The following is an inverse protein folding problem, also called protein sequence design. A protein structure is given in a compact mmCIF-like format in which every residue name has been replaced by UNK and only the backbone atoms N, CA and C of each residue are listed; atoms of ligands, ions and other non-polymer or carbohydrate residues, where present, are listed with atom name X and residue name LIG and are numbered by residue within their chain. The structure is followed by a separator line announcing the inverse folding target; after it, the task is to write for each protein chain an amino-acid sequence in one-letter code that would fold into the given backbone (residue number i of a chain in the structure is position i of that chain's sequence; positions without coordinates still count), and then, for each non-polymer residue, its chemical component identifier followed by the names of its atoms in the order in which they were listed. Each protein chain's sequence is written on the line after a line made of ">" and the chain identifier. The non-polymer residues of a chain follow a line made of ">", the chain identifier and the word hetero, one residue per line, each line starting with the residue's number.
data_IF_901552111731
#
_entry.id   IF_901552111731
#
_cell.length_a   1.000
_cell.length_b   1.000
_cell.length_c   1.000
_cell.angle_alpha   90.00
_cell.angle_beta   90.00
_cell.angle_gamma   90.00
#
_symmetry.space_group_name_H-M   'P 1'
#
loop_
_entity.id
_entity.type
_entity.pdbx_description
1 polymer ?
#
# COMPACT_ATOMS: atom_id res chain seq x y z
N UNK A 1 14.14 -6.83 35.74
CA UNK A 1 13.02 -6.30 35.14
C UNK A 1 12.78 -5.40 34.06
N UNK A 2 11.81 -6.06 33.46
CA UNK A 2 11.58 -5.44 32.10
C UNK A 2 11.35 -3.93 31.51
N UNK A 3 12.31 -2.79 31.32
CA UNK A 3 12.20 -1.82 30.80
C UNK A 3 11.03 -0.99 29.48
N UNK A 4 9.62 -1.25 30.03
CA UNK A 4 8.76 -1.14 28.99
C UNK A 4 9.13 1.10 27.92
N UNK A 5 10.00 0.14 26.76
CA UNK A 5 10.11 1.52 26.05
C UNK A 5 8.73 2.07 25.41
N UNK A 6 8.15 3.07 25.80
CA UNK A 6 7.28 3.81 25.64
C UNK A 6 7.70 4.21 24.09
N UNK A 7 6.88 3.76 23.18
CA UNK A 7 6.93 4.15 21.69
C UNK A 7 6.15 5.36 21.65
N UNK A 8 6.74 6.82 21.72
CA UNK A 8 6.42 8.14 21.48
C UNK A 8 5.47 7.92 20.78
N UNK A 9 3.90 8.04 20.94
CA UNK A 9 3.06 8.28 20.07
C UNK A 9 2.63 9.53 18.98
N UNK A 10 2.97 9.33 17.89
CA UNK A 10 3.27 10.69 16.93
C UNK A 10 2.00 11.38 16.86
N UNK A 11 2.90 12.66 17.35
CA UNK A 11 1.76 13.90 17.80
C UNK A 11 1.07 14.34 16.66
N UNK A 12 -0.13 14.28 16.04
CA UNK A 12 -1.02 14.34 15.80
C UNK A 12 -0.31 16.18 15.03
N UNK A 13 -0.06 16.25 13.80
CA UNK A 13 0.20 17.46 13.41
C UNK A 13 -1.30 18.76 13.32
N UNK A 14 -0.90 19.92 14.31
CA UNK A 14 -2.30 20.43 14.73
C UNK A 14 -2.54 21.17 13.22
N UNK A 15 -3.59 20.99 12.45
CA UNK A 15 -4.11 21.15 11.09
C UNK A 15 -4.09 22.50 11.27
N UNK A 16 -3.75 24.04 11.01
CA UNK A 16 -3.07 25.17 11.22
C UNK A 16 -4.88 25.70 10.91
N UNK A 17 -5.53 25.69 11.64
CA UNK A 17 -7.13 26.23 11.76
C UNK A 17 -7.45 27.26 11.13
N UNK A 18 -6.84 28.44 10.31
CA UNK A 18 -7.19 29.10 9.32
C UNK A 18 -7.63 28.43 7.91
N UNK A 19 -6.94 27.45 7.35
CA UNK A 19 -7.35 26.27 6.35
C UNK A 19 -8.90 25.61 6.37
N UNK A 20 -9.05 25.56 7.38
CA UNK A 20 -10.65 25.00 8.34
C UNK A 20 -11.55 26.42 8.23
N UNK A 21 -11.45 27.52 8.80
CA UNK A 21 -12.07 28.39 8.74
C UNK A 21 -12.82 28.96 7.04
N UNK A 22 -11.51 29.09 6.54
CA UNK A 22 -11.45 29.46 4.97
C UNK A 22 -12.44 27.76 4.55
N UNK A 23 -12.18 26.79 3.80
CA UNK A 23 -12.91 26.42 3.55
C UNK A 23 -14.55 25.97 4.13
N UNK A 24 -14.57 26.43 5.48
CA UNK A 24 -16.11 26.94 6.02
C UNK A 24 -16.99 28.08 5.59
N UNK A 25 -16.28 29.68 5.51
CA UNK A 25 -16.51 30.44 4.45
C UNK A 25 -17.09 30.22 3.06
N UNK A 26 -16.07 29.30 2.52
CA UNK A 26 -16.59 28.94 0.86
C UNK A 26 -17.75 28.32 0.71
N UNK A 27 -18.10 27.49 1.62
CA UNK A 27 -19.50 26.78 1.90
C UNK A 27 -20.35 27.26 2.09
N UNK A 28 -20.29 28.40 2.94
CA UNK A 28 -21.15 29.84 3.42
C UNK A 28 -21.24 30.28 1.95
N UNK A 29 -20.80 30.60 1.20
CA UNK A 29 -20.43 31.54 0.23
C UNK A 29 -21.17 30.59 -1.22
N UNK A 30 -21.33 29.20 -1.31
CA UNK A 30 -21.95 28.64 -1.78
C UNK A 30 -23.25 28.31 -1.23
N UNK A 31 -23.47 28.47 -0.46
CA UNK A 31 -25.09 28.08 0.56
C UNK A 31 -25.75 29.74 0.02
N UNK A 32 -25.19 30.82 0.11
CA UNK A 32 -25.58 32.42 0.02
C UNK A 32 -26.02 32.46 -1.82
N UNK A 33 -25.48 31.46 -2.51
CA UNK A 33 -25.78 31.68 -4.27
C UNK A 33 -26.82 30.80 -4.35
N UNK A 34 -26.74 29.45 -4.16
CA UNK A 34 -28.28 28.82 -4.09
C UNK A 34 -29.54 29.46 -3.72
N UNK A 35 -29.42 30.38 -3.29
CA UNK A 35 -31.00 30.70 -2.52
C UNK A 35 -31.08 31.81 -3.51
N UNK A 36 -30.73 32.44 -4.28
CA UNK A 36 -31.50 33.15 -5.12
C UNK A 36 -32.02 33.14 -6.53
N UNK A 37 -32.36 31.89 -6.32
CA UNK A 37 -33.34 31.43 -7.37
C UNK A 37 -34.89 30.81 -6.85
N UNK A 38 -35.81 31.98 -7.17
CA UNK A 38 -37.49 31.24 -6.17
C UNK A 38 -37.71 31.15 -7.89
N UNK A 39 -38.64 29.84 -7.75
CA UNK A 39 -39.31 29.55 -9.14
C UNK A 39 -41.05 30.13 -9.20
N UNK A 40 -41.05 31.82 -8.79
CA UNK A 40 -42.50 32.30 -8.94
C UNK A 40 -42.44 33.52 -9.49
N UNK A 41 -42.54 33.57 -10.45
CA UNK A 41 -42.76 34.69 -11.83
C UNK A 41 -42.88 34.60 -12.89
N UNK A 42 -43.54 34.27 -13.51
CA UNK A 42 -43.52 33.57 -15.42
C UNK A 42 -44.62 32.90 -15.32
N UNK A 43 -45.47 33.65 -15.92
CA UNK A 43 -47.22 33.23 -17.18
C UNK A 43 -47.01 32.08 -17.70
N UNK A 44 -47.36 31.02 -17.46
CA UNK A 44 -47.57 29.59 -18.31
C UNK A 44 -48.16 29.79 -19.51
N UNK A 45 -49.21 30.77 -19.81
CA UNK A 45 -49.90 30.68 -21.14
C UNK A 45 -49.47 31.65 -21.98
N UNK A 46 -48.27 31.94 -22.03
CA UNK A 46 -47.53 32.06 -22.99
C UNK A 46 -46.85 31.22 -23.51
N UNK A 47 -46.02 30.15 -22.66
CA UNK A 47 -45.59 29.08 -23.32
C UNK A 47 -45.73 27.71 -24.47
N UNK A 48 -47.62 27.77 -24.78
CA UNK A 48 -48.11 26.76 -25.86
C UNK A 48 -48.58 27.79 -26.98
N UNK A 49 -48.49 29.05 -27.05
CA UNK A 49 -48.63 29.96 -28.43
C UNK A 49 -47.29 28.76 -29.27
N UNK A 50 -47.53 28.12 -30.40
CA UNK A 50 -46.64 27.52 -31.38
C UNK A 50 -46.39 28.79 -32.74
N UNK A 51 -45.50 29.79 -32.56
CA UNK A 51 -45.13 30.44 -33.45
C UNK A 51 -44.12 29.19 -33.99
N UNK A 52 -45.06 29.34 -35.42
CA UNK A 52 -44.52 28.59 -36.83
C UNK A 52 -43.47 28.69 -37.39
N UNK A 53 -43.23 30.39 -37.01
CA UNK A 53 -42.40 31.63 -38.30
C UNK A 53 -41.01 31.78 -37.27
N UNK A 54 -39.96 30.92 -36.77
CA UNK A 54 -38.73 31.34 -37.24
C UNK A 54 -38.09 31.82 -35.85
N UNK A 55 -37.29 30.86 -35.44
CA UNK A 55 -36.24 30.90 -34.36
C UNK A 55 -35.54 30.15 -34.27
N UNK A 56 -34.13 30.13 -35.47
CA UNK A 56 -33.24 28.90 -35.53
C UNK A 56 -31.75 29.72 -34.85
N UNK A 57 -32.13 30.79 -34.48
CA UNK A 57 -30.82 31.83 -33.95
C UNK A 57 -31.30 32.42 -33.04
N UNK A 58 -29.88 33.04 -31.77
CA UNK A 58 -30.38 32.91 -30.63
C UNK A 58 -31.28 33.35 -29.19
N UNK A 59 -30.94 31.88 -28.23
CA UNK A 59 -30.74 31.42 -27.32
C UNK A 59 -30.27 32.86 -26.56
N UNK A 60 -30.96 33.36 -26.00
CA UNK A 60 -30.51 34.47 -25.05
C UNK A 60 -29.45 34.26 -23.93
N UNK A 61 -29.40 33.12 -23.32
CA UNK A 61 -28.35 32.51 -22.83
C UNK A 61 -27.07 32.70 -23.47
N UNK A 62 -27.01 32.53 -24.71
CA UNK A 62 -25.94 32.61 -25.89
C UNK A 62 -24.89 34.07 -25.60
N UNK A 63 -26.02 35.20 -25.72
CA UNK A 63 -25.61 36.22 -25.91
C UNK A 63 -24.88 37.01 -24.71
N UNK A 64 -25.60 36.50 -23.51
CA UNK A 64 -25.13 36.95 -22.35
C UNK A 64 -23.60 36.11 -22.10
N UNK A 65 -23.27 34.87 -22.21
CA UNK A 65 -22.42 34.15 -21.89
C UNK A 65 -21.28 34.51 -23.87
N UNK A 66 -21.43 35.19 -24.35
CA UNK A 66 -20.85 35.41 -25.45
C UNK A 66 -19.83 37.22 -25.28
N UNK A 67 -21.35 37.61 -24.65
CA UNK A 67 -20.80 38.87 -23.97
C UNK A 67 -19.46 38.92 -22.40
N UNK A 68 -19.92 38.09 -21.79
CA UNK A 68 -19.20 37.64 -21.21
C UNK A 68 -17.75 36.73 -21.68
N UNK A 69 -17.64 36.09 -22.08
CA UNK A 69 -16.81 35.65 -22.96
C UNK A 69 -15.80 36.95 -23.98
N UNK A 70 -16.43 37.89 -23.87
CA UNK A 70 -15.68 39.07 -24.61
C UNK A 70 -14.87 39.90 -23.38
N UNK A 71 -15.51 40.06 -22.16
CA UNK A 71 -15.68 40.60 -21.35
C UNK A 71 -14.38 40.42 -20.30
N UNK A 72 -14.21 38.76 -20.17
CA UNK A 72 -14.13 38.26 -19.20
C UNK A 72 -12.97 36.72 -20.24
N UNK A 73 -11.80 37.47 -21.26
CA UNK A 73 -11.27 36.16 -21.82
C UNK A 73 -11.26 35.06 -21.07
N UNK A 74 -11.09 33.48 -21.49
CA UNK A 74 -10.91 32.20 -20.78
C UNK A 74 -9.34 32.45 -19.74
N UNK A 75 -9.87 32.25 -18.81
CA UNK A 75 -9.22 32.80 -17.60
C UNK A 75 -8.19 31.66 -17.35
N UNK A 76 -6.88 31.83 -17.99
CA UNK A 76 -6.21 30.50 -17.60
C UNK A 76 -6.38 30.13 -15.58
N UNK A 77 -6.37 28.81 -15.30
CA UNK A 77 -6.60 28.81 -14.44
C UNK A 77 -5.65 28.90 -13.50
N UNK A 78 -6.20 30.45 -12.65
CA UNK A 78 -4.54 30.79 -11.91
C UNK A 78 -3.69 29.70 -10.78
N UNK A 79 -4.54 28.71 -10.60
CA UNK A 79 -3.98 27.71 -9.34
C UNK A 79 -3.24 26.35 -10.73
N UNK A 80 -2.03 25.65 -10.59
CA UNK A 80 -1.42 25.03 -11.24
C UNK A 80 -2.68 23.45 -10.87
N UNK A 81 -2.91 23.19 -11.74
CA UNK A 81 -3.82 21.83 -11.74
C UNK A 81 -2.83 21.08 -10.65
N UNK A 82 -3.39 20.91 -9.29
CA UNK A 82 -2.83 19.57 -8.50
C UNK A 82 -2.60 18.48 -9.15
N UNK A 83 -1.03 17.67 -8.94
CA UNK A 83 -0.93 16.15 -9.21
C UNK A 83 -1.68 15.51 -8.94
N UNK A 84 -2.82 15.60 -8.36
CA UNK A 84 -3.84 14.55 -7.86
C UNK A 84 -4.89 15.14 -8.78
N UNK A 85 -5.22 15.99 -9.01
CA UNK A 85 -5.95 15.96 -10.29
C UNK A 85 -6.00 15.98 -11.50
N UNK A 86 -4.54 15.89 -11.97
CA UNK A 86 -3.85 15.23 -13.67
C UNK A 86 -4.38 13.80 -13.16
N UNK A 87 -3.80 13.34 -12.21
CA UNK A 87 -4.24 11.74 -12.07
C UNK A 87 -5.73 11.52 -12.09
N UNK A 88 -6.68 12.42 -11.65
CA UNK A 88 -7.69 12.44 -12.27
C UNK A 88 -8.93 12.44 -13.15
N UNK A 89 -7.89 13.32 -14.00
CA UNK A 89 -8.66 13.07 -15.61
C UNK A 89 -8.13 12.56 -16.11
N UNK A 90 -6.65 11.97 -16.07
CA UNK A 90 -6.32 11.18 -16.78
C UNK A 90 -7.06 9.29 -16.75
N UNK A 91 -7.62 9.13 -15.44
CA UNK A 91 -8.65 8.37 -15.41
C UNK A 91 -9.66 8.55 -15.64
N UNK A 92 -10.16 9.61 -15.95
CA UNK A 92 -11.42 10.20 -16.51
C UNK A 92 -11.19 9.77 -17.97
N UNK A 93 -10.29 10.49 -18.83
CA UNK A 93 -10.23 9.94 -19.95
C UNK A 93 -9.60 8.95 -20.71
N UNK A 94 -8.69 7.83 -19.80
CA UNK A 94 -9.08 6.62 -20.19
C UNK A 94 -9.82 5.71 -19.92
N UNK A 95 -11.22 6.26 -19.21
CA UNK A 95 -13.01 5.50 -18.93
C UNK A 95 -13.85 5.83 -20.04
N UNK A 96 -13.26 6.96 -20.91
CA UNK A 96 -14.02 7.73 -21.88
C UNK A 96 -13.94 6.65 -23.37
N UNK A 97 -11.94 6.53 -23.04
CA UNK A 97 -11.96 5.73 -24.62
C UNK A 97 -12.15 4.31 -24.72
N UNK A 98 -12.32 3.54 -22.99
CA UNK A 98 -12.82 2.68 -23.30
C UNK A 98 -14.60 2.24 -23.50
N UNK A 99 -15.25 3.46 -23.53
CA UNK A 99 -16.64 3.82 -23.43
C UNK A 99 -16.90 4.22 -25.23
N UNK A 100 -16.31 4.05 -26.29
CA UNK A 100 -16.20 4.34 -27.58
C UNK A 100 -17.57 3.08 -27.96
N UNK A 101 -18.52 2.68 -27.99
CA UNK A 101 -19.45 1.76 -28.56
C UNK A 101 -18.96 1.35 -29.88
N UNK A 102 -18.57 -0.12 -30.48
CA UNK A 102 -18.14 -0.26 -31.13
C UNK A 102 -19.46 0.21 -32.09
N UNK A 103 -19.46 0.69 -33.31
CA UNK A 103 -20.59 1.12 -34.07
C UNK A 103 -20.48 -0.26 -34.65
N UNK A 104 -22.01 -0.61 -34.40
CA UNK A 104 -22.93 -1.78 -34.61
C UNK A 104 -23.04 -1.47 -36.47
N UNK A 105 -22.27 -2.37 -36.89
CA UNK A 105 -22.28 -2.65 -38.04
C UNK A 105 -24.02 -3.27 -38.40
N UNK A 106 -24.94 -2.53 -39.16
CA UNK A 106 -26.29 -2.50 -39.47
C UNK A 106 -26.13 -3.89 -40.03
N UNK A 107 -27.06 -4.87 -39.47
CA UNK A 107 -26.77 -5.75 -39.89
C UNK A 107 -28.18 -6.49 -40.76
N UNK A 108 -27.30 -6.81 -42.14
CA UNK A 108 -28.42 -7.12 -43.28
C UNK A 108 -29.82 -7.70 -42.51
N UNK A 109 -30.73 -7.16 -42.98
CA UNK A 109 -32.07 -7.10 -42.21
C UNK A 109 -32.59 -8.56 -43.36
N UNK A 110 -32.34 -9.56 -43.74
CA UNK A 110 -32.22 -10.47 -44.74
C UNK A 110 -33.96 -10.67 -45.19
N UNK A 111 -34.34 -10.30 -46.09
CA UNK A 111 -35.88 -9.61 -46.42
C UNK A 111 -36.33 -10.96 -46.77
N UNK A 112 -35.46 -12.27 -47.12
CA UNK A 112 -36.40 -13.52 -47.12
C UNK A 112 -36.33 -14.70 -46.04
N UNK A 113 -35.54 -13.94 -44.81
CA UNK A 113 -36.12 -14.96 -43.31
C UNK A 113 -37.45 -14.39 -43.51
N UNK A 114 -37.83 -15.98 -43.44
CA UNK A 114 -39.53 -15.68 -43.09
C UNK A 114 -39.52 -15.53 -41.92
N UNK A 115 -40.76 -14.65 -41.46
CA UNK A 115 -40.70 -14.45 -40.25
C UNK A 115 -40.82 -15.54 -38.67
N UNK A 116 -39.84 -15.18 -37.88
CA UNK A 116 -39.69 -16.05 -37.02
C UNK A 116 -41.00 -15.70 -35.92
N UNK A 117 -42.03 -17.05 -36.15
CA UNK A 117 -43.12 -16.41 -34.94
C UNK A 117 -42.90 -16.23 -34.03
N UNK A 118 -43.48 -15.14 -33.86
CA UNK A 118 -43.48 -14.59 -32.75
C UNK A 118 -44.40 -15.32 -31.66
N UNK A 119 -43.92 -16.33 -30.57
CA UNK A 119 -44.50 -16.51 -29.63
C UNK A 119 -45.31 -16.13 -29.18
N UNK A 120 -46.57 -16.75 -28.64
CA UNK A 120 -47.48 -16.17 -28.03
C UNK A 120 -47.99 -15.58 -27.09
N UNK A 121 -48.31 -14.37 -27.17
CA UNK A 121 -48.34 -13.12 -25.80
C UNK A 121 -49.33 -13.94 -25.18
N UNK A 122 -48.98 -14.59 -24.15
CA UNK A 122 -49.75 -15.33 -22.58
C UNK A 122 -50.05 -14.71 -21.75
N UNK A 123 -51.20 -13.66 -22.01
CA UNK A 123 -51.74 -12.67 -20.67
C UNK A 123 -51.62 -13.64 -19.50
N UNK A 124 -50.55 -13.28 -18.59
CA UNK A 124 -50.81 -13.83 -17.26
C UNK A 124 -51.22 -12.71 -16.71
N UNK A 125 -52.27 -12.47 -16.20
CA UNK A 125 -52.93 -11.75 -14.81
C UNK A 125 -52.58 -11.85 -13.57
N UNK A 126 -51.45 -13.01 -13.19
CA UNK A 126 -50.97 -12.62 -12.10
C UNK A 126 -49.21 -12.69 -11.99
N UNK A 127 -48.91 -11.15 -11.53
CA UNK A 127 -47.89 -10.63 -10.96
C UNK A 127 -47.57 -11.88 -10.83
N UNK A 128 -46.82 -13.27 -10.85
CA UNK A 128 -45.58 -13.98 -9.91
C UNK A 128 -44.46 -12.83 -9.57
N UNK A 129 -44.38 -13.01 -8.18
CA UNK A 129 -42.76 -12.24 -8.27
C UNK A 129 -41.99 -12.76 -8.73
N UNK A 130 -41.04 -11.59 -9.64
CA UNK A 130 -40.22 -12.14 -10.76
C UNK A 130 -39.23 -13.44 -10.18
N UNK A 131 -39.54 -14.47 -10.65
CA UNK A 131 -38.73 -16.06 -10.66
C UNK A 131 -37.17 -15.16 -10.76
N UNK A 132 -36.34 -15.16 -9.76
CA UNK A 132 -35.30 -14.32 -9.63
C UNK A 132 -34.50 -14.80 -11.20
N UNK A 133 -34.15 -13.71 -11.94
CA UNK A 133 -33.97 -14.24 -12.84
C UNK A 133 -32.26 -14.99 -12.94
N UNK A 134 -31.73 -16.13 -13.24
CA UNK A 134 -30.21 -16.29 -12.62
C UNK A 134 -29.12 -14.94 -13.42
N UNK A 135 -28.87 -14.92 -12.07
CA UNK A 135 -28.07 -13.52 -12.03
C UNK A 135 -26.41 -14.10 -12.53
N UNK A 136 -26.00 -13.17 -13.33
CA UNK A 136 -24.97 -13.35 -14.16
C UNK A 136 -23.74 -13.75 -12.99
N UNK A 137 -23.28 -14.71 -13.38
CA UNK A 137 -22.11 -14.55 -12.16
C UNK A 137 -21.17 -13.00 -12.22
N UNK A 138 -20.90 -12.73 -10.77
CA UNK A 138 -19.45 -11.52 -10.75
C UNK A 138 -18.82 -11.59 -11.41
N UNK A 139 -18.07 -10.94 -12.56
CA UNK A 139 -16.88 -10.95 -12.98
C UNK A 139 -15.62 -11.10 -11.65
N UNK A 140 -15.55 -11.57 -10.88
CA UNK A 140 -14.46 -11.75 -9.52
C UNK A 140 -14.77 -12.84 -9.48
N UNK A 141 -15.66 -13.77 -9.78
CA UNK A 141 -15.58 -14.96 -9.52
C UNK A 141 -15.04 -15.99 -10.34
N UNK A 142 -14.53 -15.47 -11.47
CA UNK A 142 -13.59 -16.24 -12.18
C UNK A 142 -12.00 -16.13 -12.30
N UNK A 143 -11.80 -15.09 -11.57
CA UNK A 143 -10.06 -14.41 -11.51
C UNK A 143 -9.85 -15.44 -10.56
N UNK A 144 -8.24 -16.02 -11.22
CA UNK A 144 -7.74 -17.34 -10.83
C UNK A 144 -6.86 -16.72 -9.68
N UNK A 145 -7.20 -17.08 -8.50
CA UNK A 145 -6.67 -16.60 -7.15
C UNK A 145 -4.54 -17.06 -7.00
N UNK A 146 -4.24 -17.91 -8.12
CA UNK A 146 -2.69 -17.99 -7.81
C UNK A 146 -2.13 -18.42 -9.40
N UNK A 147 -0.88 -18.23 -9.40
CA UNK A 147 -0.40 -18.72 -10.76
C UNK A 147 0.56 -19.83 -10.37
N UNK A 148 1.03 -20.46 -9.13
CA UNK A 148 1.36 -21.37 -9.33
C UNK A 148 0.69 -22.49 -9.78
N UNK A 149 1.50 -24.04 -10.79
CA UNK A 149 1.04 -24.98 -11.01
C UNK A 149 0.24 -25.79 -9.75
N UNK A 150 -0.83 -26.82 -10.39
CA UNK A 150 -1.27 -27.62 -9.24
C UNK A 150 -0.53 -28.54 -8.70
N UNK A 151 0.36 -29.28 -9.99
CA UNK A 151 1.00 -30.23 -9.79
C UNK A 151 2.68 -29.68 -9.75
N UNK A 152 3.28 -29.78 -9.10
CA UNK A 152 4.77 -29.80 -9.32
C UNK A 152 5.87 -30.80 -9.80
N UNK A 153 6.31 -31.22 -10.83
CA UNK A 153 6.93 -32.07 -11.13
C UNK A 153 8.01 -32.31 -9.81
N UNK A 154 7.94 -33.84 -9.51
CA UNK A 154 8.74 -34.53 -8.59
C UNK A 154 10.07 -34.29 -8.94
N UNK A 155 10.89 -34.18 -8.23
CA UNK A 155 12.83 -34.19 -8.31
C UNK A 155 13.10 -35.53 -8.91
N UNK A 156 13.78 -35.87 -9.95
CA UNK A 156 14.28 -37.10 -10.52
C UNK A 156 14.98 -37.95 -9.20
N UNK A 157 15.34 -37.74 -8.71
CA UNK A 157 16.72 -37.93 -6.89
C UNK A 157 15.15 -38.72 -5.99
N UNK A 158 13.83 -38.31 -6.32
CA UNK A 158 13.21 -38.72 -4.95
C UNK A 158 12.17 -40.26 -5.88
N UNK A 159 12.80 -40.62 -7.10
CA UNK A 159 12.30 -41.99 -7.92
C UNK A 159 12.64 -43.15 -6.79
N UNK A 160 11.99 -44.16 -6.84
CA UNK A 160 12.31 -45.39 -5.97
C UNK A 160 13.82 -45.77 -6.46
N UNK A 161 14.18 -45.76 -7.39
CA UNK A 161 15.49 -46.32 -7.88
C UNK A 161 16.41 -44.49 -8.69
N UNK A 162 16.78 -43.69 -7.95
CA UNK A 162 16.92 -42.30 -8.70
C UNK A 162 18.94 -42.29 -9.17
N UNK A 163 18.76 -42.37 -10.80
CA UNK A 163 20.51 -42.18 -10.85
C UNK A 163 21.07 -41.29 -9.68
N UNK A 164 22.74 -42.08 -9.61
CA UNK A 164 23.35 -41.03 -8.64
C UNK A 164 23.64 -39.68 -8.48
N UNK A 165 23.92 -39.32 -10.03
CA UNK A 165 23.86 -37.91 -10.03
C UNK A 165 22.67 -37.15 -9.81
N UNK A 166 21.33 -37.51 -9.64
CA UNK A 166 20.00 -36.86 -10.05
C UNK A 166 19.92 -37.60 -8.07
N UNK A 167 20.04 -38.50 -6.99
CA UNK A 167 19.75 -38.35 -5.74
C UNK A 167 20.87 -37.47 -5.34
N UNK A 168 22.54 -37.42 -6.07
CA UNK A 168 22.94 -36.41 -5.32
C UNK A 168 22.85 -34.75 -5.33
N UNK A 169 22.59 -34.28 -6.72
CA UNK A 169 21.87 -33.10 -6.82
C UNK A 169 20.66 -33.04 -6.00
N UNK A 170 19.59 -33.91 -5.40
CA UNK A 170 18.45 -33.57 -4.25
C UNK A 170 19.23 -33.56 -2.97
N UNK A 171 20.22 -34.20 -2.52
CA UNK A 171 20.55 -34.49 -1.62
C UNK A 171 21.47 -32.95 -1.12
N UNK A 172 22.16 -32.13 -2.22
CA UNK A 172 22.49 -30.70 -2.49
C UNK A 172 21.88 -29.55 -1.98
N UNK A 173 20.37 -30.00 -2.88
CA UNK A 173 19.56 -28.75 -2.73
C UNK A 173 18.88 -28.98 -1.60
N UNK A 174 18.46 -30.44 -0.88
CA UNK A 174 17.74 -30.48 0.42
C UNK A 174 18.78 -29.18 1.08
N UNK A 175 20.11 -30.05 1.35
CA UNK A 175 21.24 -29.20 2.29
C UNK A 175 21.24 -28.32 2.04
N UNK A 176 21.24 -27.34 1.38
CA UNK A 176 21.39 -25.93 0.99
C UNK A 176 20.24 -25.38 1.29
N UNK A 177 18.86 -25.69 1.37
CA UNK A 177 17.63 -25.50 2.12
C UNK A 177 17.52 -25.48 3.27
N UNK A 178 18.15 -26.42 4.07
CA UNK A 178 18.32 -26.67 5.48
C UNK A 178 19.39 -25.44 6.05
N UNK A 179 20.71 -25.31 5.42
CA UNK A 179 21.61 -24.60 5.89
C UNK A 179 20.88 -23.11 6.14
N UNK A 180 20.16 -22.64 4.85
CA UNK A 180 19.83 -21.27 4.29
C UNK A 180 18.87 -21.33 5.87
N UNK A 181 18.08 -21.89 6.23
CA UNK A 181 16.25 -21.93 7.29
C UNK A 181 17.98 -21.77 8.71
N UNK A 182 19.00 -22.76 8.82
CA UNK A 182 19.44 -22.43 10.08
C UNK A 182 20.64 -21.29 10.27
N UNK A 183 21.01 -20.23 9.29
CA UNK A 183 21.41 -19.14 9.17
C UNK A 183 19.94 -18.32 9.13
N UNK A 184 19.05 -18.71 9.10
CA UNK A 184 18.12 -17.48 8.96
C UNK A 184 17.65 -17.65 10.68
N UNK A 185 18.03 -18.97 11.13
CA UNK A 185 17.29 -19.37 12.28
C UNK A 185 18.25 -18.44 13.59
N UNK A 186 19.67 -18.96 13.13
CA UNK A 186 21.23 -18.54 13.56
C UNK A 186 20.91 -16.66 14.15
N UNK A 187 20.46 -15.75 12.35
CA UNK A 187 20.33 -14.26 12.20
C UNK A 187 18.90 -14.20 12.95
N UNK A 188 18.66 -14.98 13.43
CA UNK A 188 17.14 -14.18 14.52
C UNK A 188 17.91 -14.60 15.90
N UNK A 189 18.60 -15.57 16.16
CA UNK A 189 18.65 -15.53 17.79
C UNK A 189 19.70 -14.26 17.72
N UNK A 190 20.61 -14.07 16.62
CA UNK A 190 21.53 -13.24 17.03
C UNK A 190 20.71 -11.60 17.35
N UNK A 191 19.53 -11.50 16.84
CA UNK A 191 18.80 -10.39 16.35
C UNK A 191 18.08 -9.95 18.01
N UNK A 192 17.50 -11.28 18.37
CA UNK A 192 16.45 -11.27 19.24
C UNK A 192 17.69 -11.12 20.75
N UNK A 193 18.63 -12.04 20.79
CA UNK A 193 19.57 -11.82 22.07
C UNK A 193 21.48 -11.54 21.40
N UNK A 194 21.60 -10.04 21.36
CA UNK A 194 22.38 -9.91 20.50
C UNK A 194 23.77 -9.78 21.73
N UNK A 195 23.39 -9.38 22.79
CA UNK A 195 24.33 -9.78 24.36
C UNK A 195 24.86 -11.07 24.42
N UNK A 196 24.08 -12.23 24.63
CA UNK A 196 24.22 -13.63 24.62
C UNK A 196 24.43 -14.17 23.41
N UNK A 197 24.53 -13.66 22.53
CA UNK A 197 25.46 -14.16 21.31
C UNK A 197 26.99 -14.12 20.74
N UNK A 198 27.02 -13.00 20.75
CA UNK A 198 28.33 -12.17 20.93
C UNK A 198 29.09 -12.67 21.96
N UNK A 199 28.56 -12.86 23.30
CA UNK A 199 29.47 -13.00 24.34
C UNK A 199 29.57 -14.88 23.96
N UNK A 200 28.59 -15.90 23.31
CA UNK A 200 28.40 -17.22 23.76
C UNK A 200 30.11 -17.54 22.54
N UNK A 201 29.84 -16.52 21.08
CA UNK A 201 30.92 -16.41 20.33
C UNK A 201 32.57 -16.29 20.89
N UNK A 202 32.44 -15.56 21.95
CA UNK A 202 33.48 -14.85 22.41
C UNK A 202 34.28 -15.90 23.45
N UNK A 203 33.81 -16.07 24.56
CA UNK A 203 33.81 -16.94 25.62
C UNK A 203 33.20 -18.02 25.66
N UNK A 204 32.62 -18.55 24.75
CA UNK A 204 31.89 -20.06 24.98
C UNK A 204 30.51 -19.84 25.64
N UNK A 205 29.76 -21.14 25.74
CA UNK A 205 28.46 -21.20 25.83
C UNK A 205 28.27 -21.71 27.62
N UNK A 206 29.54 -22.72 28.04
CA UNK A 206 29.42 -22.72 29.38
C UNK A 206 29.73 -21.57 30.36
N UNK A 207 30.58 -20.58 30.05
CA UNK A 207 31.20 -19.34 30.50
C UNK A 207 29.79 -18.42 30.89
N UNK A 208 29.52 -18.53 30.13
CA UNK A 208 28.31 -16.96 29.83
C UNK A 208 26.87 -17.96 30.29
N UNK A 209 26.89 -19.44 30.38
CA UNK A 209 25.65 -19.90 31.73
C UNK A 209 25.83 -19.36 33.16
N UNK A 210 27.12 -19.52 33.63
CA UNK A 210 27.58 -19.60 34.50
C UNK A 210 27.37 -17.97 35.18
N UNK A 211 27.52 -17.09 33.96
CA UNK A 211 27.70 -15.71 34.60
C UNK A 211 26.13 -15.01 35.00
N UNK A 212 25.99 -14.38 35.85
CA UNK A 212 25.08 -13.84 36.22
C UNK A 212 24.60 -12.58 35.18
N UNK A 213 23.46 -12.35 35.05
CA UNK A 213 22.74 -11.29 34.12
C UNK A 213 23.75 -9.70 33.77
N UNK A 214 24.09 -9.17 35.55
CA UNK A 214 25.02 -8.05 35.43
C UNK A 214 26.16 -8.02 34.79
N UNK A 215 26.94 -9.20 35.15
CA UNK A 215 28.34 -10.01 34.64
C UNK A 215 28.15 -9.76 33.20
N UNK A 216 27.19 -10.63 32.47
CA UNK A 216 26.94 -10.68 30.97
C UNK A 216 26.85 -9.42 30.30
N UNK A 217 25.94 -8.40 31.08
CA UNK A 217 26.11 -6.91 30.29
C UNK A 217 27.60 -6.83 30.43
N UNK A 218 28.01 -6.26 31.83
CA UNK A 218 29.36 -5.62 31.54
C UNK A 218 30.39 -6.43 30.78
N UNK A 219 30.41 -7.61 30.62
CA UNK A 219 30.92 -7.76 29.67
C UNK A 219 31.10 -7.82 28.42
N UNK A 220 29.65 -7.78 27.87
CA UNK A 220 29.11 -7.42 27.00
C UNK A 220 29.26 -5.87 26.16
N UNK A 221 29.61 -5.43 27.24
CA UNK A 221 29.66 -3.69 27.43
C UNK A 221 31.13 -3.56 27.01
N UNK A 222 32.21 -4.19 27.90
CA UNK A 222 33.32 -4.30 27.32
C UNK A 222 34.03 -4.42 26.30
N UNK A 223 33.32 -6.09 25.59
CA UNK A 223 33.59 -6.40 24.44
C UNK A 223 33.55 -5.49 23.04
N UNK A 224 31.66 -4.61 23.37
CA UNK A 224 31.87 -2.98 22.18
C UNK A 224 32.52 -2.36 22.42
N UNK A 225 32.83 -2.17 23.63
CA UNK A 225 34.16 -0.73 24.17
C UNK A 225 35.08 -0.93 23.64
N UNK A 226 35.90 -2.17 23.34
CA UNK A 226 37.22 -2.16 22.54
C UNK A 226 38.27 -1.45 22.91
N UNK A 227 38.79 -1.70 23.67
CA UNK A 227 40.21 -1.29 23.71
C UNK A 227 40.49 0.37 23.40
N UNK A 228 39.39 0.91 23.98
CA UNK A 228 39.43 2.44 23.96
C UNK A 228 39.73 2.51 25.79
N UNK A 229 40.92 2.72 26.36
CA UNK A 229 41.38 3.05 27.67
C UNK A 229 40.34 4.66 27.95
N UNK A 230 39.25 4.64 28.54
CA UNK A 230 38.67 6.07 29.29
C UNK A 230 39.34 6.63 30.03
N UNK A 231 40.51 7.19 29.68
CA UNK A 231 41.00 8.04 30.57
C UNK A 231 40.58 9.64 29.55
N UNK A 232 40.02 10.56 29.75
CA UNK A 232 40.13 11.85 29.16
C UNK A 232 38.88 11.86 28.13
N UNK A 233 37.87 12.75 28.71
CA UNK A 233 37.11 14.10 27.96
C UNK A 233 36.08 14.57 28.65
N UNK A 234 36.84 15.29 30.07
CA UNK A 234 36.37 16.54 30.75
C UNK A 234 35.82 17.27 29.53
N UNK A 235 34.70 17.74 30.97
CA UNK A 235 33.74 19.40 30.53
C UNK A 235 33.91 20.46 29.55
N UNK A 236 33.34 20.83 28.75
CA UNK A 236 33.21 21.84 27.76
C UNK A 236 32.45 22.90 28.50
N UNK A 237 32.53 23.48 28.77
CA UNK A 237 31.86 24.86 29.09
C UNK A 237 31.59 25.39 28.35
N UNK A 238 29.96 25.87 28.05
CA UNK A 238 29.67 27.04 27.15
C UNK A 238 29.02 28.35 28.10
N UNK A 239 30.04 29.38 28.01
CA UNK A 239 29.84 30.88 28.13
C UNK A 239 28.76 31.46 27.39
N UNK A 240 27.48 31.99 27.77
CA UNK A 240 26.40 32.33 27.56
C UNK A 240 26.81 34.04 27.50
N UNK A 241 27.65 35.22 26.77
CA UNK A 241 27.50 36.42 26.93
C UNK A 241 26.35 36.87 27.49
N UNK A 242 25.80 37.92 28.01
CA UNK A 242 25.10 38.95 28.41
C UNK A 242 25.19 40.12 27.71
N UNK A 243 24.61 40.32 26.82
CA UNK A 243 24.39 41.93 26.26
C UNK A 243 24.21 42.78 27.24
N UNK A 244 24.51 43.88 27.86
CA UNK A 244 24.14 44.97 28.45
C UNK A 244 23.65 46.01 27.43
N UNK A 245 23.10 46.25 27.47
CA UNK A 245 22.59 47.98 26.79
C UNK A 245 22.10 49.22 27.73
N UNK A 246 23.32 50.22 27.48
CA UNK A 246 23.78 51.25 27.89
C UNK A 246 24.07 51.85 26.69
N UNK A 247 22.50 52.62 26.78
CA UNK A 247 22.48 53.72 25.22
C UNK A 247 22.72 54.79 25.79
N UNK A 248 23.78 55.47 25.64
CA UNK A 248 24.74 56.41 25.19
C UNK A 248 24.04 57.19 23.98
N UNK A 249 23.23 58.12 23.06
CA UNK A 249 22.73 58.44 22.09
C UNK A 249 23.85 59.50 21.70
N UNK A 250 23.78 58.71 19.75
CA UNK A 250 25.23 58.75 19.05
C UNK A 250 24.89 60.42 18.47
N UNK A 251 26.16 60.87 18.55
CA UNK A 251 26.05 62.12 17.64
C UNK A 251 25.75 62.03 16.11
N UNK A 252 25.24 63.00 15.64
CA UNK A 252 24.12 63.39 14.55
C UNK A 252 25.17 63.03 13.65
N UNK A 253 26.64 63.29 13.40
CA UNK A 253 27.77 62.48 12.80
C UNK A 253 27.44 61.03 12.33
N UNK A 254 27.42 60.54 13.31
CA UNK A 254 27.43 58.87 13.47
C UNK A 254 26.49 57.96 13.15
N UNK A 255 25.08 59.18 13.58
CA UNK A 255 23.89 58.94 12.48
C UNK A 255 23.88 58.91 11.24
N UNK A 256 24.11 60.10 10.72
CA UNK A 256 24.54 60.00 8.78
C UNK A 256 25.98 59.15 8.44
N UNK A 257 26.86 58.46 8.99
CA UNK A 257 27.82 57.30 8.93
C UNK A 257 27.40 56.09 8.99
N UNK A 258 26.57 55.87 10.19
CA UNK A 258 25.87 54.72 10.19
C UNK A 258 24.69 54.35 8.97
N UNK A 259 24.13 55.65 8.33
CA UNK A 259 23.06 55.84 7.35
C UNK A 259 23.34 55.67 6.17
N UNK A 260 24.86 56.05 5.73
CA UNK A 260 25.63 55.57 4.57
C UNK A 260 26.28 54.11 4.50
N UNK A 261 26.57 53.75 5.56
CA UNK A 261 27.16 52.27 5.71
C UNK A 261 26.08 51.50 5.82
N UNK A 262 24.96 51.52 6.12
CA UNK A 262 23.84 50.79 5.84
C UNK A 262 23.49 50.93 4.03
N UNK A 263 23.63 51.52 3.84
CA UNK A 263 23.03 52.22 2.10
C UNK A 263 24.03 51.35 1.34
N UNK A 264 25.18 51.22 1.91
CA UNK A 264 26.68 50.20 1.27
C UNK A 264 26.08 48.97 1.44
N UNK A 265 26.11 48.46 2.75
CA UNK A 265 25.88 46.86 3.05
C UNK A 265 24.46 46.41 2.47
N UNK A 266 23.39 46.95 2.57
CA UNK A 266 22.48 46.70 1.90
C UNK A 266 23.24 46.62 0.06
N UNK A 267 23.07 47.62 -0.60
CA UNK A 267 23.50 47.31 -2.03
C UNK A 267 24.87 46.37 -2.22
N UNK A 268 25.64 45.98 -1.22
CA UNK A 268 26.99 44.91 -1.72
C UNK A 268 26.25 43.57 -0.92
N UNK A 269 25.15 43.86 0.04
CA UNK A 269 23.78 42.42 0.17
C UNK A 269 23.41 42.10 -1.93
N UNK A 270 22.77 42.69 -1.89
CA UNK A 270 22.45 42.80 -3.02
C UNK A 270 22.65 42.62 -4.21
N UNK A 271 24.20 42.97 -4.78
CA UNK A 271 25.23 42.31 -5.47
C UNK A 271 26.20 40.99 -5.22
N UNK A 272 25.86 40.56 -3.86
CA UNK A 272 26.05 39.19 -3.53
C UNK A 272 25.03 38.75 -3.75
N UNK A 273 23.47 38.92 -4.00
CA UNK A 273 22.24 38.02 -4.20
C UNK A 273 22.44 37.45 -5.51
N UNK A 274 22.68 39.18 -6.56
CA UNK A 274 22.76 38.61 -8.14
C UNK A 274 24.16 37.74 -8.42
N UNK A 275 25.22 38.08 -7.67
CA UNK A 275 26.45 37.32 -7.94
C UNK A 275 25.73 35.61 -7.86
N UNK A 276 24.82 35.28 -7.06
CA UNK A 276 24.76 34.13 -6.44
C UNK A 276 24.05 33.49 -7.31
N UNK A 277 22.90 34.54 -8.33
CA UNK A 277 22.00 33.74 -9.02
C UNK A 277 22.68 33.72 -10.40
N UNK A 278 23.69 34.20 -10.79
CA UNK A 278 24.19 34.08 -11.56
C UNK A 278 25.25 33.28 -11.68
N UNK A 279 25.89 32.78 -10.95
CA UNK A 279 26.79 31.40 -10.76
C UNK A 279 25.23 30.06 -10.80
N UNK A 280 24.07 30.26 -10.25
CA UNK A 280 23.22 29.26 -10.12
C UNK A 280 22.03 29.24 -11.21
N UNK A 281 22.54 30.36 -12.20
CA UNK A 281 22.15 30.51 -13.75
C UNK A 281 23.07 29.32 -14.35
N UNK A 282 24.77 29.79 -14.73
CA UNK A 282 25.27 28.78 -15.37
C UNK A 282 25.06 27.36 -14.40
N UNK A 283 25.09 27.22 -13.65
CA UNK A 283 24.86 25.43 -13.03
C UNK A 283 23.68 24.99 -13.51
N UNK A 284 22.68 25.20 -14.00
CA UNK A 284 21.52 25.10 -14.81
C UNK A 284 21.59 23.92 -15.35
N UNK A 285 22.54 24.11 -16.28
CA UNK A 285 23.04 23.03 -17.43
C UNK A 285 23.93 21.97 -16.85
N UNK A 286 23.98 22.07 -15.52
CA UNK A 286 24.95 21.11 -14.63
C UNK A 286 23.49 20.22 -14.19
N UNK A 287 22.60 21.20 -13.39
CA UNK A 287 21.71 20.18 -12.81
C UNK A 287 20.28 19.57 -13.63
N UNK A 288 19.94 20.56 -15.05
CA UNK A 288 19.40 19.45 -16.07
C UNK A 288 20.38 18.45 -16.58
N UNK A 289 21.59 18.15 -16.61
CA UNK A 289 21.78 16.84 -16.85
C UNK A 289 21.90 15.82 -15.41
N UNK A 290 21.89 16.31 -14.28
CA UNK A 290 21.80 15.35 -13.07
C UNK A 290 20.76 15.24 -12.75
N UNK A 291 19.78 15.75 -13.00
CA UNK A 291 17.69 15.45 -13.29
C UNK A 291 17.68 14.43 -14.84
N UNK A 292 17.98 14.84 -15.88
CA UNK A 292 18.37 13.29 -16.81
C UNK A 292 19.07 12.15 -16.55
N UNK A 293 20.13 12.03 -15.60
CA UNK A 293 20.78 11.37 -15.19
C UNK A 293 19.67 10.54 -13.88
N UNK A 294 19.20 11.18 -13.27
CA UNK A 294 18.10 11.12 -12.07
C UNK A 294 17.28 10.14 -12.78
N UNK A 295 16.61 10.68 -14.04
CA UNK A 295 15.63 9.72 -14.64
C UNK A 295 15.47 8.91 -15.27
N UNK A 296 16.75 8.33 -15.86
CA UNK A 296 17.67 7.54 -16.48
C UNK A 296 17.74 6.45 -15.40
N UNK A 297 18.56 6.43 -14.29
CA UNK A 297 18.48 5.72 -13.06
C UNK A 297 17.44 5.34 -12.38
N UNK A 298 16.28 6.15 -12.32
CA UNK A 298 14.97 5.86 -11.66
C UNK A 298 14.59 4.84 -12.62
N UNK A 299 14.30 5.24 -14.02
CA UNK A 299 13.93 4.50 -15.11
C UNK A 299 14.55 2.98 -14.87
N UNK A 300 15.75 2.77 -14.97
CA UNK A 300 16.23 1.52 -14.96
C UNK A 300 16.14 0.43 -13.52
N UNK A 301 16.23 1.61 -12.59
CA UNK A 301 15.83 0.70 -11.32
C UNK A 301 14.32 0.25 -11.41
N UNK A 302 13.17 1.08 -11.87
CA UNK A 302 11.97 0.39 -12.25
C UNK A 302 12.19 -1.14 -13.14
N UNK A 303 12.85 -0.91 -14.17
CA UNK A 303 13.23 -2.05 -15.12
C UNK A 303 13.05 -3.16 -14.45
N UNK A 304 14.36 -3.02 -14.11
CA UNK A 304 15.11 -4.15 -12.99
C UNK A 304 13.97 -4.71 -12.45
N UNK A 305 13.19 -4.08 -11.05
CA UNK A 305 12.07 -3.98 -10.28
C UNK A 305 11.42 -4.79 -11.38
N UNK A 306 10.76 -4.72 -12.12
CA UNK A 306 9.89 -4.80 -13.09
C UNK A 306 10.13 -6.77 -13.61
N UNK A 307 11.58 -6.59 -14.21
CA UNK A 307 12.05 -7.57 -14.23
C UNK A 307 12.29 -8.78 -13.31
N UNK A 308 12.38 -8.23 -11.62
CA UNK A 308 12.72 -9.40 -10.93
C UNK A 308 11.53 -9.60 -10.45
N UNK A 309 10.21 -9.13 -10.69
CA UNK A 309 8.90 -9.16 -10.37
C UNK A 309 8.84 -9.99 -11.11
N UNK A 310 8.80 -10.28 -12.70
CA UNK A 310 8.48 -11.14 -13.99
C UNK A 310 9.05 -12.40 -13.54
N UNK A 311 10.39 -12.33 -13.70
CA UNK A 311 11.36 -13.70 -13.29
C UNK A 311 10.67 -14.19 -11.82
N UNK A 312 10.03 -13.80 -11.03
CA UNK A 312 9.77 -14.62 -10.05
C UNK A 312 8.36 -14.68 -9.86
N UNK A 313 7.54 -14.55 -11.26
CA UNK A 313 6.04 -14.64 -11.91
C UNK A 313 6.69 -15.89 -12.45
N UNK A 314 7.30 -16.22 -13.28
CA UNK A 314 8.02 -16.96 -13.89
C UNK A 314 8.61 -18.19 -13.62
N UNK A 315 9.20 -17.84 -12.67
CA UNK A 315 9.55 -19.39 -11.50
C UNK A 315 8.43 -19.67 -10.76
N UNK A 316 7.29 -19.03 -10.50
CA UNK A 316 6.44 -19.37 -9.92
C UNK A 316 5.70 -19.93 -10.90
N UNK A 317 5.42 -19.51 -12.01
CA UNK A 317 4.91 -20.56 -13.46
C UNK A 317 5.40 -21.72 -12.84
N UNK A 318 6.74 -21.95 -13.63
CA UNK A 318 7.72 -23.18 -14.83
C UNK A 318 7.72 -24.33 -13.34
N UNK A 319 7.92 -23.71 -11.96
CA UNK A 319 8.59 -24.74 -11.09
C UNK A 319 7.85 -24.52 -9.62
N UNK A 320 6.93 -23.93 -9.54
CA UNK A 320 6.13 -23.79 -8.47
C UNK A 320 6.56 -22.51 -7.10
N UNK A 321 7.81 -22.22 -7.36
CA UNK A 321 8.73 -21.62 -6.21
C UNK A 321 8.53 -20.07 -5.95
N UNK A 322 7.79 -20.03 -4.86
CA UNK A 322 7.63 -18.88 -4.37
C UNK A 322 8.72 -18.20 -3.78
N UNK A 323 9.14 -17.46 -4.69
CA UNK A 323 10.76 -16.67 -4.00
C UNK A 323 10.00 -14.95 -3.03
N UNK A 324 8.94 -14.86 -2.76
CA UNK A 324 8.92 -14.48 -1.21
C UNK A 324 7.57 -15.38 -0.84
N UNK A 325 7.80 -15.30 0.40
CA UNK A 325 6.85 -16.56 1.68
C UNK A 325 5.24 -15.31 1.18
N UNK A 326 4.00 -15.81 0.47
CA UNK A 326 3.22 -15.53 0.03
C UNK A 326 2.28 -15.77 1.37
N UNK A 327 1.89 -14.31 1.37
CA UNK A 327 1.01 -13.54 2.55
C UNK A 327 -0.75 -14.01 2.46
N UNK A 328 -1.45 -14.89 3.45
CA UNK A 328 -2.84 -15.04 2.98
C UNK A 328 -3.34 -14.87 4.65
N UNK A 329 -3.82 -13.30 4.45
CA UNK A 329 -4.14 -13.36 5.91
C UNK A 329 -3.34 -12.70 7.03
N UNK A 330 -2.95 -13.45 7.78
CA UNK A 330 -2.32 -13.35 8.83
C UNK A 330 -0.78 -14.72 9.12
N UNK A 331 -1.04 -15.62 8.64
CA UNK A 331 -0.23 -16.85 8.26
C UNK A 331 0.96 -16.62 6.93
N UNK A 332 2.11 -16.87 6.64
CA UNK A 332 2.84 -17.07 5.90
C UNK A 332 3.29 -17.98 5.25
N UNK A 333 3.29 -18.84 4.27
CA UNK A 333 3.11 -19.82 3.30
C UNK A 333 4.77 -19.96 3.52
N UNK A 334 5.53 -21.26 3.92
CA UNK A 334 6.81 -21.49 3.62
C UNK A 334 6.22 -22.82 3.60
N UNK A 335 7.72 -23.22 2.26
CA UNK A 335 7.28 -24.58 1.64
C UNK A 335 8.07 -25.33 2.53
N UNK A 336 7.94 -26.80 2.97
CA UNK A 336 8.92 -27.37 3.40
C UNK A 336 9.94 -27.88 2.81
N UNK A 337 11.14 -28.41 3.34
CA UNK A 337 12.49 -28.89 2.35
C UNK A 337 12.00 -30.19 1.67
N UNK A 338 12.59 -30.26 0.19
CA UNK A 338 12.50 -31.38 0.52
C UNK A 338 12.76 -32.58 0.79
N UNK A 339 11.85 -33.55 0.74
CA UNK A 339 12.18 -35.12 1.27
C UNK A 339 13.09 -35.52 0.66
N UNK A 340 14.42 -35.97 1.39
CA UNK A 340 15.45 -36.95 0.40
C UNK A 340 14.54 -38.33 1.03
N UNK A 341 15.16 -39.29 0.44
CA UNK A 341 14.75 -40.80 0.79
C UNK A 341 16.45 -41.13 1.52
N UNK A 342 16.15 -42.04 2.43
CA UNK A 342 17.20 -42.22 3.26
C UNK A 342 18.40 -43.39 2.12
N UNK A 343 19.55 -42.76 2.45
CA UNK A 343 20.59 -43.63 1.54
C UNK A 343 20.24 -45.42 1.70
N UNK A 344 20.37 -46.00 3.08
CA UNK A 344 20.14 -46.77 3.20
C UNK A 344 18.75 -47.87 2.51
N UNK A 345 17.70 -46.98 2.48
CA UNK A 345 16.28 -46.86 2.12
C UNK A 345 16.42 -47.29 0.92
N UNK A 346 17.82 -46.80 -0.28
CA UNK A 346 17.39 -46.57 -2.00
C UNK A 346 17.57 -48.22 -2.07
N UNK A 347 18.53 -48.50 -1.70
CA UNK A 347 18.79 -49.85 -2.71
C UNK A 347 17.52 -51.46 -1.97
N UNK A 348 16.58 -51.14 -1.17
CA UNK A 348 15.63 -52.17 -0.72
C UNK A 348 14.46 -52.11 -1.14
N UNK A 349 14.70 -52.26 -2.82
CA UNK A 349 13.49 -52.73 -3.62
C UNK A 349 12.04 -52.47 -3.39
N UNK A 350 11.43 -52.62 -4.54
CA UNK A 350 9.85 -51.81 -4.30
C UNK A 350 8.92 -52.05 -2.97
N UNK A 351 9.45 -53.01 -1.87
CA UNK A 351 8.58 -53.02 -0.66
C UNK A 351 8.58 -51.99 0.02
N UNK A 352 9.73 -51.04 0.12
CA UNK A 352 9.72 -50.05 0.84
C UNK A 352 8.39 -49.10 1.21
N UNK A 353 8.63 -48.60 2.48
CA UNK A 353 7.21 -47.67 2.41
C UNK A 353 7.69 -46.28 2.10
N UNK A 354 6.88 -45.23 1.31
CA UNK A 354 6.98 -44.26 0.70
C UNK A 354 6.48 -43.53 2.22
N UNK A 355 7.75 -42.14 1.95
CA UNK A 355 7.50 -41.59 3.15
C UNK A 355 6.88 -39.97 2.94
N UNK A 356 5.91 -39.81 1.96
CA UNK A 356 4.90 -39.23 1.55
C UNK A 356 3.92 -39.31 1.13
N UNK A 357 2.99 -38.16 2.02
CA UNK A 357 1.73 -38.07 2.36
C UNK A 357 0.81 -37.34 1.46
N UNK A 358 0.38 -38.21 0.56
CA UNK A 358 -0.33 -37.28 -1.03
C UNK A 358 -1.82 -35.98 0.12
N UNK A 359 -1.96 -36.31 1.07
CA UNK A 359 -2.71 -35.43 1.79
C UNK A 359 -2.21 -34.33 1.86
N UNK A 360 -0.69 -34.44 2.19
CA UNK A 360 -0.02 -33.34 3.11
C UNK A 360 0.01 -32.69 1.40
N UNK A 361 1.08 -33.22 0.02
CA UNK A 361 1.32 -32.69 -1.07
C UNK A 361 -0.20 -31.94 -1.43
N UNK A 362 -1.29 -32.36 -1.50
CA UNK A 362 -2.61 -31.69 -2.12
C UNK A 362 -2.88 -30.25 -1.08
N UNK A 363 -2.45 -30.62 0.40
CA UNK A 363 -2.85 -29.45 0.88
C UNK A 363 -2.12 -28.09 0.94
N UNK A 364 -0.47 -28.37 0.77
CA UNK A 364 0.56 -27.71 0.14
C UNK A 364 0.05 -26.76 -1.10
N UNK A 365 -0.31 -27.61 -2.36
CA UNK A 365 -0.54 -27.18 -3.60
C UNK A 365 -1.82 -26.56 -3.09
N UNK A 366 -3.23 -26.48 -2.83
CA UNK A 366 -4.03 -25.48 -2.33
C UNK A 366 -3.33 -24.91 -2.02
N UNK A 367 -2.93 -24.55 -1.21
CA UNK A 367 -2.23 -23.29 -0.11
C UNK A 367 -1.31 -22.75 -1.06
N UNK A 368 -0.23 -23.45 -1.66
CA UNK A 368 0.82 -22.62 -2.60
C UNK A 368 -0.07 -21.83 -4.06
N UNK A 369 -1.03 -22.29 -4.63
CA UNK A 369 -2.02 -21.65 -5.21
C UNK A 369 -2.90 -20.00 -4.15
N UNK A 370 -2.61 -20.44 -2.81
CA UNK A 370 -3.95 -19.51 -2.43
C UNK A 370 -5.04 -19.43 -2.34
N UNK A 371 -5.44 -20.49 -2.62
CA UNK A 371 -7.00 -21.51 -2.25
C UNK A 371 -7.05 -20.99 -0.48
N UNK A 372 -6.41 -21.60 -0.27
CA UNK A 372 -6.83 -21.74 1.56
C UNK A 372 -5.27 -20.81 2.01
N UNK A 373 -5.40 -20.65 3.37
CA UNK A 373 -4.41 -19.99 4.17
C UNK A 373 -3.86 -20.60 4.46
N UNK A 374 -2.93 -20.56 4.47
CA UNK A 374 -1.52 -22.18 5.39
C UNK A 374 -2.15 -21.71 6.76
N UNK A 375 -2.20 -23.02 7.28
CA UNK A 375 -2.14 -23.26 8.53
C UNK A 375 -1.30 -22.86 9.72
N UNK A 376 -1.96 -21.88 10.75
CA UNK A 376 -1.56 -21.08 11.62
C UNK A 376 -0.51 -22.12 11.91
N UNK A 377 0.79 -22.08 12.48
CA UNK A 377 1.86 -22.61 13.40
C UNK A 377 1.49 -22.94 14.68
N UNK A 378 1.55 -24.46 15.21
CA UNK A 378 0.94 -24.62 16.46
C UNK A 378 1.88 -23.89 17.73
N UNK A 379 1.80 -22.56 17.70
CA UNK A 379 2.63 -21.28 18.34
C UNK A 379 1.89 -20.93 19.92
N UNK A 380 2.54 -21.49 21.04
CA UNK A 380 2.00 -21.26 22.41
C UNK A 380 1.04 -20.10 22.05
N UNK A 381 1.70 -18.81 21.26
CA UNK A 381 0.74 -17.60 21.12
C UNK A 381 -0.70 -17.70 20.18
N UNK A 382 -0.39 -18.76 19.25
CA UNK A 382 -1.73 -19.01 18.71
C UNK A 382 -2.64 -19.76 19.43
N UNK A 383 -2.46 -21.01 20.16
CA UNK A 383 -3.34 -21.58 21.03
C UNK A 383 -4.00 -20.86 22.28
N UNK A 384 -2.99 -19.48 22.59
CA UNK A 384 -3.85 -18.48 23.58
C UNK A 384 -4.66 -18.28 22.87
N UNK A 385 -4.38 -17.33 22.03
CA UNK A 385 -5.39 -16.69 20.79
C UNK A 385 -6.99 -17.14 20.42
N UNK A 386 -6.36 -18.43 20.11
CA UNK A 386 -7.57 -19.18 19.85
C UNK A 386 -8.56 -19.55 21.18
N UNK A 387 -8.16 -19.79 21.99
CA UNK A 387 -8.82 -19.62 23.53
C UNK A 387 -9.26 -18.68 23.83
N UNK A 388 -8.31 -17.50 23.70
CA UNK A 388 -9.32 -16.16 23.75
C UNK A 388 -10.59 -15.78 23.24
N UNK A 389 -10.25 -16.35 21.83
CA UNK A 389 -11.50 -16.22 20.74
C UNK A 389 -12.86 -17.22 21.00
N UNK A 390 -12.27 -18.16 21.38
CA UNK A 390 -13.75 -19.16 21.82
C UNK A 390 -13.97 -18.88 23.08
N UNK A 391 -13.53 -17.94 24.29
CA UNK A 391 -13.88 -17.28 25.56
C UNK A 391 -15.10 -15.99 24.92
N UNK A 392 -14.54 -15.18 24.15
CA UNK A 392 -15.03 -14.26 23.54
C UNK A 392 -16.64 -14.41 22.84
N UNK A 393 -16.40 -15.86 22.26
CA UNK A 393 -17.58 -16.22 21.58
C UNK A 393 -18.92 -16.55 22.17
N UNK A 394 -18.12 -17.32 23.18
CA UNK A 394 -18.91 -18.27 24.63
C UNK A 394 -19.33 -17.21 25.31
N UNK A 395 -18.68 -16.11 25.72
CA UNK A 395 -19.23 -14.82 26.29
C UNK A 395 -20.40 -14.29 25.33
N UNK A 396 -20.23 -13.85 24.08
CA UNK A 396 -21.35 -13.22 23.17
C UNK A 396 -22.65 -14.17 23.10
N UNK A 397 -22.17 -15.81 23.07
CA UNK A 397 -23.73 -16.31 23.04
C UNK A 397 -24.24 -15.99 24.54
N UNK A 398 -23.98 -16.09 26.11
CA UNK A 398 -24.38 -15.54 27.00
C UNK A 398 -25.33 -14.38 27.24
N UNK A 399 -24.21 -13.43 26.37
CA UNK A 399 -25.18 -12.00 26.45
C UNK A 399 -26.01 -11.90 25.13
N UNK A 400 -26.29 -12.52 24.42
CA UNK A 400 -27.13 -12.20 23.25
C UNK A 400 -28.20 -13.18 23.75
N UNK A 401 -27.83 -14.44 24.76
CA UNK A 401 -29.53 -14.98 25.10
C UNK A 401 -30.25 -14.43 26.22
N UNK A 402 -29.17 -13.30 27.11
CA UNK A 402 -29.65 -12.40 27.85
C UNK A 402 -30.47 -11.21 27.55
N UNK A 403 -29.97 -11.14 26.50
CA UNK A 403 -30.92 -9.62 25.74
C UNK A 403 -31.72 -9.80 24.79
N UNK A 404 -32.86 -10.60 24.99
CA UNK A 404 -34.28 -10.32 24.02
C UNK A 404 -34.71 -9.11 24.75
N UNK A 405 -34.87 -8.44 23.87
CA UNK A 405 -34.83 -6.90 23.89
C UNK A 405 -36.71 -7.36 24.98
N UNK A 406 -37.26 -6.75 25.77
CA UNK A 406 -38.13 -6.81 26.78
C UNK A 406 -39.39 -7.00 25.90
N UNK A 407 -39.58 -5.91 25.07
CA UNK A 407 -40.59 -5.51 23.50
C UNK A 407 -40.88 -6.65 22.98
N UNK A 408 -39.60 -7.49 22.63
CA UNK A 408 -40.07 -8.97 22.03
C UNK A 408 -40.32 -10.35 22.57
N UNK A 409 -40.57 -9.91 23.98
CA UNK A 409 -41.07 -11.15 24.37
C UNK A 409 -42.60 -11.10 24.84
N UNK A 410 -42.94 -9.46 24.54
CA UNK A 410 -44.46 -9.68 25.03
C UNK A 410 -45.17 -9.27 23.27
N UNK A 411 -44.41 -9.75 22.32
CA UNK A 411 -45.16 -9.93 20.98
C UNK A 411 -45.37 -11.25 20.64
N UNK A 412 -45.88 -12.43 21.90
CA UNK A 412 -46.55 -13.31 22.11
C UNK A 412 -48.66 -12.74 22.16
N UNK A 413 -48.46 -11.85 22.07
CA UNK A 413 -50.06 -11.33 22.28
C UNK A 413 -50.12 -10.80 21.12
N UNK A 414 -49.45 -11.12 19.94
CA UNK A 414 -50.34 -10.53 18.46
C UNK A 414 -50.20 -12.12 17.30
N UNK A 415 -51.56 -12.77 17.98
CA UNK A 415 -51.94 -13.68 17.49
C UNK A 415 -53.51 -13.91 17.48
#
# INVERSE_FOLDING_TARGET
>A
MPTNMIKKRRAWRKNKLEDVEEAMEDDRAAKKLKRTVDPKDGNLDELFSIDVKGDADVQPLTRRAKARAKLFGPKEPKIPISACEEARIERAERALEVKIPQKIEPAMVDIWSSPKAAAPAEDKTVMMPAKALPLKPPKTMHQKVGIAPAVIPAHEGQSLNPDAQAYEELVCTATAAELQHEQQVSEQKRKDRPVTTELVESLGQEKVDEMDEAARVEAWAALRQGGADTSTAQDDHLQGGQITRSGKRKLQAARNKSKRNKTIFFKDGQNQTQRKLDKSVGEVGNILKELEAEEVWQKERRSYKNNLKENALELERKTGVVSKRRRLGRTLFSEESLVVPDVSAVGKGLRQRLQCSAIQDRFVSIVRRGMLPPPPEKSASEVVRQKYLKDQSRRARKTKTRVISPLLQNSLLLK
#
